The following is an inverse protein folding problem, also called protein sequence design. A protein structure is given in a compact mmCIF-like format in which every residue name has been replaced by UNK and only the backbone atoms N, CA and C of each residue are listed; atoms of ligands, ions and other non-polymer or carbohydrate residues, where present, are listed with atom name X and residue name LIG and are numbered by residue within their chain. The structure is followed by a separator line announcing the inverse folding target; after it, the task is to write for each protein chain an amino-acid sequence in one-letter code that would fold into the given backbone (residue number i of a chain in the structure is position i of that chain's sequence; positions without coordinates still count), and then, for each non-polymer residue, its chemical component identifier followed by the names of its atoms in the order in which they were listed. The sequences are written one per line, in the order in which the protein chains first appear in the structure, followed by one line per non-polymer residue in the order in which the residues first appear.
data_IF_017743671791
#
_entry.id   IF_017743671791
#
_cell.length_a   1.000
_cell.length_b   1.000
_cell.length_c   1.000
_cell.angle_alpha   90.00
_cell.angle_beta   90.00
_cell.angle_gamma   90.00
#
_symmetry.space_group_name_H-M   'P 1'
#
loop_
_entity.id
_entity.type
_entity.pdbx_description
1 polymer ?
#
# COMPACT_ATOMS: atom_id res chain seq x y z
N UNK A 1 10.16 7.34 -5.72
CA UNK A 1 8.61 8.38 -6.25
C UNK A 1 7.75 7.20 -6.98
N UNK A 2 6.51 7.13 -7.13
CA UNK A 2 5.00 6.23 -7.62
C UNK A 2 5.15 7.76 -8.89
N UNK A 3 5.57 7.08 -9.99
CA UNK A 3 5.04 7.37 -10.80
C UNK A 3 3.43 7.52 -11.29
N UNK A 4 2.75 8.44 -11.44
CA UNK A 4 1.35 8.35 -11.57
C UNK A 4 1.07 9.04 -13.08
N UNK A 5 0.06 7.79 -13.88
CA UNK A 5 0.28 8.47 -14.76
C UNK A 5 -1.41 9.38 -14.57
N UNK A 6 -1.34 10.34 -15.69
CA UNK A 6 -2.09 11.29 -15.73
C UNK A 6 -3.36 11.35 -16.68
N UNK A 7 -2.99 10.32 -17.65
CA UNK A 7 -3.83 10.03 -19.01
C UNK A 7 -4.95 9.39 -19.01
N UNK A 8 -5.95 9.25 -19.25
CA UNK A 8 -7.03 8.32 -18.89
C UNK A 8 -8.28 8.42 -19.70
N UNK A 9 -9.27 7.80 -20.05
CA UNK A 9 -10.29 7.84 -20.77
C UNK A 9 -11.05 9.09 -20.89
N UNK A 10 -11.38 9.40 -21.97
CA UNK A 10 -11.80 10.71 -21.69
C UNK A 10 -13.38 10.99 -21.07
N UNK A 11 -13.35 11.59 -20.82
CA UNK A 11 -14.34 11.87 -19.45
C UNK A 11 -13.49 11.53 -18.16
N UNK A 12 -12.74 10.76 -17.69
CA UNK A 12 -12.07 11.13 -16.71
C UNK A 12 -11.62 11.76 -15.59
N UNK A 13 -12.14 12.04 -14.81
CA UNK A 13 -11.74 13.25 -13.31
C UNK A 13 -10.49 13.08 -13.09
N UNK A 14 -9.46 14.63 -13.22
CA UNK A 14 -8.36 14.95 -13.23
C UNK A 14 -7.51 14.93 -11.70
N UNK A 15 -8.15 14.45 -11.24
CA UNK A 15 -7.57 14.94 -9.62
C UNK A 15 -7.12 13.51 -8.87
N UNK A 16 -6.57 12.93 -8.63
CA UNK A 16 -6.21 11.99 -8.42
C UNK A 16 -5.15 11.98 -6.88
N UNK A 17 -6.20 11.25 -6.17
CA UNK A 17 -5.51 11.15 -4.51
C UNK A 17 -5.24 10.00 -3.75
N UNK A 18 -3.67 9.71 -3.48
CA UNK A 18 -2.68 8.26 -3.04
C UNK A 18 -3.28 8.62 -1.27
N UNK A 19 -3.66 7.49 -0.95
CA UNK A 19 -3.62 6.76 0.44
C UNK A 19 -2.20 6.47 0.83
N UNK A 20 -1.57 7.06 1.35
CA UNK A 20 -0.32 6.26 1.96
C UNK A 20 -0.35 5.81 3.62
N UNK A 21 0.72 4.68 3.64
CA UNK A 21 1.14 3.76 5.22
C UNK A 21 2.40 4.48 5.08
N UNK A 22 2.49 5.46 6.31
CA UNK A 22 4.00 5.61 6.85
C UNK A 22 4.39 4.77 7.82
N UNK A 23 5.30 3.97 7.42
CA UNK A 23 5.88 3.08 9.17
C UNK A 23 7.37 3.22 9.10
N UNK A 24 7.59 2.43 10.24
CA UNK A 24 9.34 2.28 10.48
C UNK A 24 9.64 1.08 9.55
N UNK A 25 11.01 1.17 9.33
CA UNK A 25 11.70 -0.21 8.47
C UNK A 25 11.82 -0.88 10.23
N UNK A 26 12.25 -0.58 10.99
CA UNK A 26 12.93 -0.89 12.61
C UNK A 26 12.23 -0.60 13.29
N UNK A 27 11.66 -1.43 14.37
CA UNK A 27 10.95 -0.96 15.37
C UNK A 27 11.69 -1.53 16.81
N UNK A 28 11.21 -1.12 17.67
CA UNK A 28 11.97 -1.73 19.10
C UNK A 28 10.83 -3.23 19.57
N UNK A 29 10.30 -3.18 19.23
CA UNK A 29 9.20 -4.30 19.65
C UNK A 29 9.35 -5.35 18.83
N UNK A 30 9.14 -6.52 18.64
CA UNK A 30 9.55 -7.75 17.74
C UNK A 30 7.55 -8.17 17.33
N UNK A 31 7.07 -8.16 18.26
CA UNK A 31 5.04 -7.92 18.04
C UNK A 31 4.35 -6.70 17.56
N UNK A 32 5.21 -5.83 17.64
CA UNK A 32 4.93 -4.69 17.03
C UNK A 32 5.34 -4.29 15.62
N UNK A 33 6.45 -4.99 15.55
CA UNK A 33 7.27 -5.32 13.70
C UNK A 33 6.31 -6.12 13.17
N UNK A 34 5.85 -7.54 13.46
CA UNK A 34 5.12 -8.52 13.13
C UNK A 34 3.90 -8.11 12.79
N UNK A 35 3.35 -7.73 14.12
CA UNK A 35 1.57 -7.03 13.24
C UNK A 35 1.49 -5.75 12.13
N UNK A 36 2.77 -4.87 12.42
CA UNK A 36 2.41 -4.02 11.11
C UNK A 36 2.80 -4.68 9.87
N UNK A 37 3.75 -5.99 9.93
CA UNK A 37 4.23 -6.36 8.84
C UNK A 37 2.89 -7.16 8.53
N UNK A 38 2.30 -8.07 8.88
CA UNK A 38 1.23 -9.03 8.99
C UNK A 38 -0.28 -8.18 8.13
N UNK A 39 -0.26 -6.43 9.05
CA UNK A 39 -1.38 -5.43 8.42
C UNK A 39 -1.24 -4.67 7.19
N UNK A 40 0.22 -4.44 7.01
CA UNK A 40 0.73 -4.00 5.78
C UNK A 40 -0.21 -5.02 4.40
N UNK A 41 1.27 -6.25 4.76
CA UNK A 41 1.17 -7.15 3.78
C UNK A 41 -0.89 -7.05 3.26
N UNK A 42 -1.60 -7.65 4.52
CA UNK A 42 -3.41 -7.70 3.97
C UNK A 42 -3.60 -6.50 3.28
N UNK A 43 -3.10 -4.80 3.67
CA UNK A 43 -3.58 -3.58 2.44
C UNK A 43 -3.23 -3.82 1.52
N UNK A 44 -2.02 -4.74 1.78
CA UNK A 44 -1.40 -4.38 -0.56
C UNK A 44 -2.41 -5.83 -1.16
N UNK A 45 -2.54 -6.45 -0.35
CA UNK A 45 -3.55 -8.13 -1.11
C UNK A 45 -4.36 -7.45 -1.73
N UNK A 46 -5.40 -8.49 -2.60
CA UNK A 46 -6.22 -8.37 -3.36
C UNK A 46 -7.66 -8.08 -2.77
N UNK A 47 -7.41 -9.12 -1.74
CA UNK A 47 -8.36 -8.82 -0.97
C UNK A 47 -8.65 -7.32 0.07
N UNK A 48 -7.62 -7.07 0.83
CA UNK A 48 -7.74 -5.86 1.24
C UNK A 48 -7.79 -4.38 -0.06
N UNK A 49 -7.27 -4.57 -1.33
CA UNK A 49 -7.24 -3.60 -2.28
C UNK A 49 -9.04 -3.82 -2.60
N UNK A 50 -9.99 -4.76 -2.61
CA UNK A 50 -10.71 -5.08 -2.73
C UNK A 50 -11.97 -4.54 -1.90
N UNK A 51 -11.51 -4.44 -0.67
CA UNK A 51 -12.46 -3.95 0.48
C UNK A 51 -11.90 -2.45 0.54
N UNK A 52 -11.19 -1.97 0.15
CA UNK A 52 -10.55 -0.57 -0.11
C UNK A 52 -11.73 0.02 -1.17
N UNK A 53 -11.86 -0.52 -2.83
CA UNK A 53 -12.59 -0.19 -3.47
C UNK A 53 -13.78 -0.14 -3.32
N UNK A 54 -14.43 -1.52 -2.21
CA UNK A 54 -15.79 -1.34 -1.88
C UNK A 54 -16.36 -0.46 -1.04
N UNK A 55 -15.58 0.32 0.20
CA UNK A 55 -15.58 0.97 1.46
C UNK A 55 -15.89 2.24 0.56
N UNK A 56 -14.36 3.22 0.11
CA UNK A 56 -13.64 4.41 -0.22
C UNK A 56 -14.33 4.60 -1.92
N UNK A 57 -14.38 3.99 -2.72
CA UNK A 57 -14.24 3.99 -4.18
C UNK A 57 -12.72 3.78 -4.27
N UNK A 58 -11.67 3.66 -3.62
CA UNK A 58 -10.59 3.98 -4.18
C UNK A 58 -9.63 2.29 -5.34
N UNK A 59 -9.49 2.76 -6.13
CA UNK A 59 -8.62 2.29 -7.77
C UNK A 59 -7.76 1.23 -6.63
N UNK A 60 -7.86 0.19 -7.20
CA UNK A 60 -6.67 -0.82 -6.91
C UNK A 60 -5.18 -0.27 -7.43
N UNK A 61 -4.23 -1.06 -6.77
CA UNK A 61 -2.85 -0.96 -6.99
C UNK A 61 -2.75 -1.55 -8.28
N UNK A 62 -1.65 -0.71 -9.54
CA UNK A 62 -1.54 -1.33 -10.21
C UNK A 62 -0.06 -2.71 -9.62
N UNK A 63 -0.77 -3.82 -10.47
CA UNK A 63 0.56 -5.03 -9.96
C UNK A 63 2.01 -4.91 -9.80
N UNK A 64 2.77 -3.54 -10.81
CA UNK A 64 3.95 -3.11 -10.47
C UNK A 64 4.19 -2.44 -9.21
N UNK A 65 3.23 -1.61 -8.86
CA UNK A 65 3.18 -1.16 -7.67
C UNK A 65 3.12 -1.78 -6.75
N UNK A 66 1.99 -2.94 -6.50
CA UNK A 66 1.61 -3.65 -5.44
C UNK A 66 2.88 -4.33 -5.04
N UNK A 67 3.79 -5.37 -5.75
CA UNK A 67 5.11 -5.00 -6.10
C UNK A 67 6.32 -4.69 -5.29
N UNK A 68 6.52 -3.43 -5.74
CA UNK A 68 7.05 -2.74 -4.81
C UNK A 68 6.87 -2.76 -3.61
N UNK A 69 5.42 -2.07 -2.95
CA UNK A 69 4.55 -1.82 -1.25
C UNK A 69 5.34 -3.43 -1.26
N UNK A 70 5.02 -4.67 -1.55
CA UNK A 70 5.59 -5.90 -0.79
C UNK A 70 6.69 -6.11 -0.29
N UNK A 71 7.82 -5.27 -1.47
CA UNK A 71 9.01 -5.31 -0.91
C UNK A 71 9.87 -4.64 -0.05
N UNK A 72 8.93 -3.18 0.02
CA UNK A 72 9.01 -2.52 1.13
C UNK A 72 8.14 -3.03 2.82
N UNK A 73 7.21 -3.57 2.64
CA UNK A 73 6.91 -4.52 3.55
C UNK A 73 7.65 -5.53 4.40
N UNK A 74 8.33 -6.33 2.98
CA UNK A 74 8.56 -7.55 3.64
C UNK A 74 10.05 -6.79 4.58
N UNK A 75 10.87 -5.50 4.25
CA UNK A 75 11.87 -4.84 4.94
C UNK A 75 12.13 -4.80 6.48
N UNK A 76 10.40 -4.45 6.96
CA UNK A 76 10.02 -4.38 8.03
C UNK A 76 10.63 -5.27 9.08
N UNK A 77 11.04 -5.01 10.00
CA UNK A 77 12.03 -5.71 11.40
C UNK A 77 11.90 -4.89 12.47
N UNK A 78 12.51 -5.76 13.20
CA UNK A 78 12.61 -5.54 14.91
C UNK A 78 14.50 -5.18 14.76
N UNK A 79 15.01 -3.94 15.57
CA UNK A 79 15.90 -3.86 16.11
C UNK A 79 16.42 -4.78 17.25
N UNK A 80 17.54 -5.95 16.74
CA UNK A 80 17.76 -6.58 18.05
C UNK A 80 18.80 -6.67 19.22
#
# INVERSE_FOLDING_TARGET
MIELDREGPAGSYPLVLVSYMVVCSDYRDADDAAFLKDYAEWVVSDAGQARAAQSAGSSPLAEATAERVREAVRSIGADG
#
